data_IF_300086709089
#
_entry.id   IF_300086709089
#
_cell.length_a   1.000
_cell.length_b   1.000
_cell.length_c   1.000
_cell.angle_alpha   90.00
_cell.angle_beta   90.00
_cell.angle_gamma   90.00
#
_symmetry.space_group_name_H-M   'P 1'
#
loop_
_entity.id
_entity.type
_entity.pdbx_description
1 polymer ?
#
# COMPACT_ATOMS: atom_id res chain seq x y z
N UNK A 1 3.61 -7.78 -3.10
CA UNK A 1 3.12 -8.38 -2.15
C UNK A 1 2.64 -9.61 -2.10
N UNK A 2 2.31 -10.30 -1.78
CA UNK A 2 2.39 -12.02 -1.87
C UNK A 2 1.14 -12.12 -0.65
N UNK A 3 0.17 -12.93 -1.26
CA UNK A 3 -0.95 -13.28 -0.14
C UNK A 3 -2.72 -13.13 -0.67
N UNK A 4 -3.51 -13.61 0.03
CA UNK A 4 -4.64 -13.79 -0.37
C UNK A 4 -5.04 -12.30 -1.29
N UNK A 5 -5.76 -12.18 -2.47
CA UNK A 5 -6.49 -10.98 -2.92
C UNK A 5 -7.76 -11.15 -2.68
N UNK A 6 -8.61 -10.08 -2.21
CA UNK A 6 -10.03 -9.92 -1.88
C UNK A 6 -10.14 -8.36 -2.60
N UNK A 7 -12.02 -8.59 -3.13
CA UNK A 7 -12.35 -7.37 -3.70
C UNK A 7 -12.02 -6.46 -2.20
N UNK A 8 -11.71 -4.93 -2.66
CA UNK A 8 -11.26 -3.84 -1.74
C UNK A 8 -12.57 -3.98 -0.79
N UNK A 9 -14.29 -4.07 -1.46
CA UNK A 9 -15.31 -4.54 -0.63
C UNK A 9 -15.28 -5.11 0.49
N UNK A 10 -14.45 -6.26 0.64
CA UNK A 10 -14.17 -7.18 1.39
C UNK A 10 -13.18 -6.53 2.91
N UNK A 11 -12.33 -5.53 2.47
CA UNK A 11 -11.35 -5.05 3.18
C UNK A 11 -12.14 -4.88 4.70
N UNK A 12 -11.07 -5.24 5.86
CA UNK A 12 -11.48 -4.80 7.38
C UNK A 12 -11.95 -3.56 7.62
N UNK A 13 -11.17 -2.74 6.51
CA UNK A 13 -11.42 -1.26 7.40
C UNK A 13 -13.05 -1.00 6.40
N UNK A 14 -13.78 -0.08 7.07
CA UNK A 14 -15.07 0.20 6.07
C UNK A 14 -14.79 1.81 5.29
N UNK A 15 -13.86 2.34 5.68
CA UNK A 15 -13.27 3.67 4.29
C UNK A 15 -13.13 2.78 3.42
N UNK A 16 -12.05 1.77 3.31
CA UNK A 16 -11.78 1.00 1.71
C UNK A 16 -12.97 0.02 0.98
N UNK A 17 -13.42 -0.77 2.52
CA UNK A 17 -14.90 -1.27 1.88
C UNK A 17 -15.99 -0.52 1.03
N UNK A 18 -16.12 0.70 1.70
CA UNK A 18 -17.73 1.80 1.10
C UNK A 18 -16.94 2.15 -0.24
N UNK A 19 -15.76 2.00 -0.67
CA UNK A 19 -15.37 2.75 -1.96
C UNK A 19 -14.91 4.30 -1.74
N UNK A 20 -15.05 4.93 -0.44
CA UNK A 20 -14.85 5.79 -0.35
C UNK A 20 -13.33 6.62 -0.92
N UNK A 21 -12.61 5.83 -0.71
CA UNK A 21 -10.78 6.11 -0.86
C UNK A 21 -10.89 5.59 -2.37
N UNK A 22 -11.45 5.06 -3.52
CA UNK A 22 -11.40 4.50 -4.52
C UNK A 22 -11.74 2.85 -4.53
N UNK A 23 -11.56 2.21 -6.15
CA UNK A 23 -11.96 0.63 -6.01
C UNK A 23 -10.83 0.12 -6.21
N UNK A 24 -10.82 -1.08 -5.83
CA UNK A 24 -9.54 -2.06 -6.03
C UNK A 24 -9.62 -3.05 -5.29
N UNK A 25 -8.41 -3.55 -5.14
CA UNK A 25 -8.33 -5.10 -3.93
C UNK A 25 -7.85 -4.78 -2.36
N UNK A 26 -8.01 -5.70 -1.78
CA UNK A 26 -7.56 -6.00 -0.62
C UNK A 26 -6.53 -7.34 -0.70
N UNK A 27 -5.60 -6.83 0.15
CA UNK A 27 -4.34 -8.60 0.21
C UNK A 27 -4.16 -8.87 1.65
N UNK A 28 -4.65 -9.70 2.12
CA UNK A 28 -4.59 -10.64 3.31
C UNK A 28 -2.74 -10.70 3.18
N UNK A 29 -1.64 -10.08 3.96
CA UNK A 29 -0.23 -10.03 3.36
C UNK A 29 0.34 -11.57 3.89
N UNK A 30 0.80 -12.21 3.17
CA UNK A 30 1.49 -13.11 3.74
C UNK A 30 3.22 -12.85 3.93
N UNK A 31 3.76 -11.76 3.13
CA UNK A 31 4.58 -10.86 2.91
C UNK A 31 4.74 -9.36 2.85
N UNK A 32 5.65 -8.78 3.90
CA UNK A 32 5.32 -7.57 3.79
C UNK A 32 6.40 -6.50 2.76
N UNK A 33 6.94 -7.47 1.92
CA UNK A 33 7.77 -6.24 0.60
C UNK A 33 6.24 -6.11 -0.40
N UNK A 34 6.16 -4.91 -0.71
CA UNK A 34 5.72 -3.94 -1.52
C UNK A 34 6.59 -3.89 -2.77
N UNK A 35 6.23 -4.49 -4.07
CA UNK A 35 6.68 -4.09 -5.15
C UNK A 35 5.48 -3.10 -6.05
N UNK A 36 6.62 -2.11 -7.04
CA UNK A 36 5.75 -1.64 -8.15
C UNK A 36 5.01 -2.35 -9.09
N UNK A 37 3.54 -1.90 -9.20
CA UNK A 37 2.60 -2.87 -9.62
C UNK A 37 2.62 -2.85 -11.29
N UNK A 38 3.44 -1.45 -11.51
CA UNK A 38 3.61 -0.83 -12.76
C UNK A 38 4.59 -0.15 -13.07
N UNK A 39 4.99 0.48 -14.31
CA UNK A 39 5.94 1.36 -14.49
C UNK A 39 4.96 2.90 -13.95
N UNK A 40 5.77 3.73 -13.72
CA UNK A 40 5.67 5.25 -12.99
C UNK A 40 5.96 5.73 -12.33
N UNK A 41 5.62 6.77 -12.29
CA UNK A 41 6.29 7.79 -10.84
C UNK A 41 6.13 7.52 -9.61
N UNK A 42 7.15 7.70 -8.15
CA UNK A 42 6.51 7.81 -7.29
C UNK A 42 5.90 9.22 -6.46
N UNK A 43 4.53 9.22 -6.81
CA UNK A 43 3.94 10.36 -6.71
C UNK A 43 3.54 10.86 -5.42
N UNK A 44 3.72 9.54 -4.43
CA UNK A 44 2.82 10.27 -2.78
C UNK A 44 4.32 9.02 -1.97
N UNK A 45 4.79 9.15 -1.24
CA UNK A 45 5.45 8.87 0.01
C UNK A 45 5.18 9.47 1.44
N UNK A 46 4.05 8.29 2.24
CA UNK A 46 3.74 9.05 3.50
C UNK A 46 4.88 9.09 3.86
N UNK A 47 5.49 9.76 5.49
CA UNK A 47 6.11 10.31 6.30
C UNK A 47 6.58 8.97 7.04
N UNK A 48 5.62 8.63 7.63
CA UNK A 48 5.17 7.04 8.41
C UNK A 48 5.24 5.94 7.57
N UNK A 49 5.59 6.15 5.81
CA UNK A 49 6.27 4.70 5.01
C UNK A 49 5.09 3.59 4.53
N UNK A 50 3.87 3.56 5.40
CA UNK A 50 2.76 3.13 5.39
C UNK A 50 1.81 2.87 4.06
N UNK A 51 2.01 4.19 3.32
CA UNK A 51 1.14 4.23 1.66
C UNK A 51 2.00 4.78 0.83
N UNK A 52 2.30 4.54 0.25
CA UNK A 52 2.70 5.13 -1.36
C UNK A 52 1.80 4.84 -2.41
N UNK A 53 1.71 5.79 -3.40
CA UNK A 53 1.26 6.28 -4.30
C UNK A 53 2.19 5.93 -5.54
N UNK A 54 1.62 5.80 -6.90
CA UNK A 54 2.50 5.33 -7.64
C UNK A 54 1.88 5.92 -9.20
N UNK A 55 1.74 6.49 -9.76
CA UNK A 55 1.26 7.79 -11.00
C UNK A 55 2.05 6.74 -12.15
N UNK A 56 0.98 5.90 -13.04
CA UNK A 56 1.43 5.37 -14.48
C UNK A 56 1.68 6.14 -15.59
N UNK A 57 1.81 5.99 -16.42
CA UNK A 57 2.11 6.66 -17.72
C UNK A 57 0.83 7.52 -18.14
N UNK A 58 -0.58 6.37 -18.07
CA UNK A 58 -1.87 6.36 -18.39
C UNK A 58 -2.37 7.62 -17.75
N UNK A 59 -1.70 8.03 -16.63
CA UNK A 59 -2.39 9.13 -15.96
C UNK A 59 -3.19 8.41 -14.11
N UNK A 60 -3.51 6.82 -14.35
CA UNK A 60 -3.82 6.14 -13.38
C UNK A 60 -2.92 6.19 -11.87
N UNK A 61 -3.47 6.80 -10.81
CA UNK A 61 -2.73 6.83 -9.64
C UNK A 61 -3.22 5.65 -8.78
N UNK A 62 -2.42 4.81 -8.32
CA UNK A 62 -2.38 4.09 -7.47
C UNK A 62 -2.06 3.85 -6.38
N UNK A 63 -2.71 4.04 -5.37
CA UNK A 63 -2.37 4.17 -3.87
C UNK A 63 -2.46 2.62 -2.91
N UNK A 64 -1.24 2.65 -2.38
CA UNK A 64 -0.82 1.01 -1.69
C UNK A 64 -0.74 1.47 -0.18
N UNK A 65 -2.05 1.17 0.33
CA UNK A 65 -1.78 1.14 1.90
C UNK A 65 -1.62 0.03 2.83
N UNK A 66 -0.80 0.11 3.14
CA UNK A 66 0.00 -0.77 4.37
C UNK A 66 -0.25 -1.57 5.45
N UNK A 67 -1.59 -2.05 6.13
CA UNK A 67 -2.14 -2.01 7.11
C UNK A 67 -3.53 -1.13 7.28
N UNK A 68 -4.27 -1.26 8.53
CA UNK A 68 -5.03 -0.74 9.26
C UNK A 68 -4.47 -0.08 10.06
N UNK A 69 -4.96 1.37 10.66
CA UNK A 69 -4.41 2.20 11.13
C UNK A 69 -2.74 2.64 11.04
N UNK A 70 -2.10 1.81 10.42
CA UNK A 70 -0.36 1.38 10.92
C UNK A 70 -0.19 3.15 11.09
N UNK A 71 -0.50 4.01 10.20
CA UNK A 71 -0.27 5.60 10.84
C UNK A 71 0.69 5.83 12.07
N UNK A 72 -0.51 5.30 13.37
CA UNK A 72 -0.04 4.95 14.17
C UNK A 72 1.22 4.60 14.76
N UNK A 73 1.58 3.49 13.57
CA UNK A 73 3.30 3.26 14.27
C UNK A 73 4.59 4.36 14.12
N UNK A 74 3.98 5.33 13.42
CA UNK A 74 4.58 6.39 13.08
C UNK A 74 6.02 6.07 12.40
N UNK A 75 6.02 5.31 11.70
CA UNK A 75 6.95 4.54 10.45
C UNK A 75 8.08 3.69 11.13
N UNK A 76 7.52 3.11 12.39
CA UNK A 76 8.24 1.58 12.71
C UNK A 76 7.20 0.79 12.43
N UNK A 77 8.60 -0.34 12.00
CA UNK A 77 8.71 -1.48 11.19
C UNK A 77 8.40 -1.47 9.83
N UNK A 78 8.33 -0.24 9.31
CA UNK A 78 8.37 0.05 7.71
C UNK A 78 10.09 0.84 7.27
N UNK A 79 10.15 0.48 6.35
CA UNK A 79 11.11 0.66 5.44
C UNK A 79 10.66 0.99 4.02
N UNK A 80 11.21 1.88 3.58
CA UNK A 80 11.32 2.70 2.16
C UNK A 80 12.75 2.69 1.53
N UNK A 81 12.00 1.92 0.19
CA UNK A 81 13.45 1.83 -0.70
C UNK A 81 13.42 2.85 -2.47
N UNK A 82 12.39 3.91 -2.14
CA UNK A 82 12.18 4.97 -3.26
C UNK A 82 11.92 6.20 -2.07
N UNK A 83 11.88 7.32 -2.70
CA UNK A 83 11.36 8.49 -2.08
C UNK A 83 10.50 8.91 -3.25
N UNK A 84 9.83 9.61 -2.69
CA UNK A 84 8.88 10.82 -3.93
C UNK A 84 9.49 11.83 -5.27
N UNK A 85 8.90 10.94 -6.08
CA UNK A 85 9.56 11.64 -7.67
C UNK A 85 10.35 10.70 -7.97
N UNK A 86 10.66 9.63 -7.58
CA UNK A 86 11.61 8.67 -8.12
C UNK A 86 10.47 7.67 -9.45
N UNK A 87 11.17 7.30 -10.41
CA UNK A 87 10.91 6.68 -11.27
C UNK A 87 10.81 5.13 -11.09
N UNK A 88 10.24 4.31 -11.54
CA UNK A 88 9.94 3.28 -11.05
C UNK A 88 9.48 2.58 -12.26
N UNK A 89 9.81 1.17 -11.66
CA UNK A 89 9.51 0.07 -13.30
C UNK A 89 8.74 -1.30 -12.51
N UNK A 90 7.62 -2.00 -12.86
CA UNK A 90 7.32 -2.91 -12.89
C UNK A 90 8.22 -3.84 -11.75
N UNK A 91 7.34 -4.11 -10.84
CA UNK A 91 8.62 -5.22 -9.93
C UNK A 91 9.77 -4.74 -9.03
N UNK A 92 9.92 -3.25 -9.43
CA UNK A 92 11.09 -2.86 -8.02
C UNK A 92 9.92 -2.28 -6.95
N UNK A 93 11.17 -2.66 -5.76
CA UNK A 93 10.56 -2.97 -4.03
C UNK A 93 10.50 -0.88 -3.92
N UNK A 94 9.43 -0.96 -3.41
CA UNK A 94 9.06 0.37 -2.72
C UNK A 94 8.66 0.46 -1.73
N UNK A 95 8.67 -0.80 -0.48
CA UNK A 95 8.75 -0.60 0.78
C UNK A 95 8.54 -2.05 1.25
N UNK A 96 8.63 -2.11 2.79
CA UNK A 96 8.83 -3.10 3.12
C UNK A 96 8.33 -3.29 4.35
N UNK A 97 6.88 -3.99 4.89
CA UNK A 97 6.73 -3.88 6.46
C UNK A 97 7.10 -5.08 6.96
N UNK A 98 6.99 -4.70 8.44
CA UNK A 98 7.33 -6.46 9.24
C UNK A 98 6.00 -6.32 9.72
N UNK A 99 5.38 -7.42 9.09
CA UNK A 99 4.31 -8.09 9.23
C UNK A 99 3.81 -8.21 10.75
N UNK A 100 4.74 -9.14 11.31
CA UNK A 100 4.53 -9.72 12.76
C UNK A 100 4.75 -8.19 13.60
N UNK A 101 5.38 -7.20 13.65
CA UNK A 101 5.52 -6.20 14.25
C UNK A 101 4.05 -5.30 14.53
N UNK A 102 3.56 -5.47 13.38
CA UNK A 102 2.11 -4.68 13.18
C UNK A 102 0.82 -5.54 13.79
N UNK A 103 1.11 -7.33 13.56
CA UNK A 103 0.13 -8.01 14.80
C UNK A 103 0.53 -7.54 16.23
N UNK A 104 1.68 -7.86 16.38
CA UNK A 104 2.09 -7.36 18.04
C UNK A 104 1.46 -6.16 18.59
N UNK A 105 1.59 -4.94 17.60
CA UNK A 105 0.98 -3.90 18.07
C UNK A 105 -0.43 -3.86 18.09
N UNK A 106 -0.94 -5.18 17.83
CA UNK A 106 -2.73 -5.41 17.54
C UNK A 106 -3.61 -4.77 16.27
N UNK A 107 -2.57 -4.39 15.38
CA UNK A 107 -2.82 -3.77 14.10
C UNK A 107 -3.34 -4.79 13.05
N UNK A 108 -4.00 -4.71 11.90
CA UNK A 108 -4.49 -5.74 11.18
C UNK A 108 -3.31 -5.31 9.72
N UNK A 109 -2.78 -6.45 9.72
CA UNK A 109 -1.62 -5.90 8.29
C UNK A 109 -2.34 -5.66 7.10
N UNK A 110 -3.72 -6.61 6.76
CA UNK A 110 -4.10 -6.33 5.53
C UNK A 110 -3.74 -5.02 4.66
N UNK A 111 -3.54 -5.37 3.48
CA UNK A 111 -2.95 -3.86 2.74
C UNK A 111 -3.61 -3.74 1.61
N UNK A 112 -4.44 -2.75 1.09
CA UNK A 112 -5.37 -2.07 0.00
C UNK A 112 -4.48 -1.52 -1.25
N UNK A 113 -4.70 -2.14 -1.98
CA UNK A 113 -4.55 -1.53 -3.25
C UNK A 113 -5.44 -0.35 -3.95
N UNK A 114 -5.85 1.00 -3.97
CA UNK A 114 -7.01 1.34 -4.47
C UNK A 114 -6.31 2.44 -5.99
N UNK A 115 -7.18 2.48 -7.11
CA UNK A 115 -7.14 2.89 -8.51
C UNK A 115 -7.90 4.06 -8.28
N UNK A 116 -7.42 5.23 -8.65
CA UNK A 116 -7.97 6.91 -8.75
C UNK A 116 -7.49 7.02 -10.13
N UNK A 117 -8.57 6.98 -10.99
CA UNK A 117 -7.93 8.04 -12.31
C UNK A 117 -8.48 9.07 -12.37
N UNK A 118 -7.66 10.05 -13.16
CA UNK A 118 -7.41 11.48 -13.05
C UNK A 118 -8.25 11.83 -14.11
#
# INVERSE_FOLDING_TARGET
MKGKVLPVTESADEMFASKMLGDGIAVEAADGTVYAPCDGTVSLLFPTKHAVGIKSADGVELLIHVGINTVQLDGEGFEAFVTQGDTVKKGDKLLKADLDFIREKGLNPQTMMISRKR
#
